data_IF_277972698057
#
_entry.id   IF_277972698057
#
_cell.length_a   1.000
_cell.length_b   1.000
_cell.length_c   1.000
_cell.angle_alpha   90.00
_cell.angle_beta   90.00
_cell.angle_gamma   90.00
#
_symmetry.space_group_name_H-M   'P 1'
#
loop_
_entity.id
_entity.type
_entity.pdbx_description
1 polymer ?
#
# COMPACT_ATOMS: atom_id res chain seq x y z
N UNK A 1 9.72 7.44 23.24
CA UNK A 1 8.56 7.34 22.05
C UNK A 1 8.47 8.94 21.49
N UNK A 2 8.24 8.45 20.31
CA UNK A 2 8.73 9.76 19.15
C UNK A 2 7.39 10.50 19.29
N UNK A 3 7.40 11.63 19.08
CA UNK A 3 6.35 12.76 19.19
C UNK A 3 5.82 12.90 17.62
N UNK A 4 4.77 13.27 17.76
CA UNK A 4 4.53 13.87 15.87
C UNK A 4 4.99 14.81 15.61
N UNK A 5 5.57 15.67 16.09
CA UNK A 5 6.54 16.89 15.94
C UNK A 5 7.54 15.86 14.93
N UNK A 6 8.05 14.95 15.60
CA UNK A 6 9.41 14.09 15.04
C UNK A 6 9.50 13.89 13.75
N UNK A 7 8.44 13.42 12.87
CA UNK A 7 8.09 13.07 11.97
C UNK A 7 8.81 14.16 10.90
N UNK A 8 9.27 13.43 9.35
CA UNK A 8 9.99 14.00 8.70
C UNK A 8 9.03 14.97 7.82
N UNK A 9 7.29 14.97 7.53
CA UNK A 9 6.36 15.79 7.10
C UNK A 9 6.29 17.12 8.28
N UNK A 10 6.24 17.17 9.28
CA UNK A 10 6.12 17.69 10.20
C UNK A 10 7.64 18.92 9.97
N UNK A 11 9.10 18.16 9.95
CA UNK A 11 10.48 19.14 10.44
C UNK A 11 10.72 19.78 8.85
N UNK A 12 10.45 18.88 7.67
CA UNK A 12 10.64 19.09 6.37
C UNK A 12 9.87 19.59 5.47
N UNK A 13 10.09 20.77 4.12
CA UNK A 13 9.13 20.68 2.93
C UNK A 13 9.05 19.89 2.21
N UNK A 14 8.64 18.98 2.53
CA UNK A 14 8.76 17.51 1.44
C UNK A 14 7.74 17.44 0.90
N UNK A 15 6.49 18.01 1.24
CA UNK A 15 5.06 17.89 1.11
C UNK A 15 4.98 19.72 0.32
N UNK A 16 4.43 20.64 0.23
CA UNK A 16 3.97 21.62 0.13
C UNK A 16 2.94 21.98 0.99
N UNK A 17 2.40 22.88 1.84
CA UNK A 17 1.65 23.31 2.70
C UNK A 17 0.02 23.22 2.06
N UNK A 18 -0.58 22.53 2.82
CA UNK A 18 -2.15 22.15 1.75
C UNK A 18 -2.12 21.41 1.23
N UNK A 19 -0.57 20.60 0.69
CA UNK A 19 -0.67 19.21 0.02
C UNK A 19 -1.27 17.82 0.27
N UNK A 20 -1.31 16.71 0.10
CA UNK A 20 -1.57 15.65 -0.14
C UNK A 20 -0.38 14.67 -0.34
N UNK A 21 -0.22 14.04 0.61
CA UNK A 21 1.18 12.12 0.36
C UNK A 21 0.03 11.67 0.63
N UNK A 22 -0.44 10.67 -0.63
CA UNK A 22 -0.98 8.97 -1.06
C UNK A 22 -0.10 7.73 -1.10
N UNK A 23 -0.23 7.12 0.29
CA UNK A 23 0.55 5.59 0.05
C UNK A 23 -0.18 4.55 -0.67
N UNK A 24 0.40 3.27 -0.87
CA UNK A 24 -0.29 2.34 -2.03
C UNK A 24 -0.40 1.11 -0.95
N UNK A 25 -1.31 0.61 -0.75
CA UNK A 25 -1.50 -0.83 0.11
C UNK A 25 -2.31 -1.85 -1.05
N UNK A 26 -1.87 -3.34 -0.89
CA UNK A 26 -2.75 -4.17 -1.56
C UNK A 26 -3.81 -4.65 -0.55
N UNK A 27 -4.88 -5.34 -1.12
CA UNK A 27 -6.10 -5.39 -0.09
C UNK A 27 -5.63 -6.92 0.70
N UNK A 28 -4.49 -7.19 0.18
CA UNK A 28 -3.42 -8.77 1.09
C UNK A 28 -3.77 -7.61 3.06
N UNK A 29 -3.88 -6.57 3.25
CA UNK A 29 -3.72 -6.28 4.35
C UNK A 29 -5.21 -6.60 5.43
N UNK A 30 -6.05 -6.73 4.64
CA UNK A 30 -7.35 -6.60 5.46
C UNK A 30 -7.84 -8.17 5.57
N UNK A 31 -7.44 -8.96 5.03
CA UNK A 31 -7.55 -10.79 4.62
C UNK A 31 -6.59 -11.14 3.69
N UNK A 32 -5.26 -11.42 4.38
CA UNK A 32 -4.20 -11.97 3.61
C UNK A 32 -4.74 -13.71 3.25
N UNK A 33 -4.05 -14.35 2.07
CA UNK A 33 -4.35 -15.30 1.79
C UNK A 33 -3.06 -16.05 2.36
N UNK A 34 -3.78 -17.63 2.35
CA UNK A 34 -2.33 -18.70 2.51
C UNK A 34 -1.10 -18.39 1.99
N UNK A 35 -0.19 -18.18 2.45
CA UNK A 35 1.01 -18.04 1.36
C UNK A 35 1.36 -16.33 1.32
N UNK A 36 0.34 -15.45 1.80
CA UNK A 36 0.17 -13.79 1.63
C UNK A 36 0.91 -13.15 2.80
N UNK A 37 0.90 -14.08 4.09
CA UNK A 37 1.04 -13.48 5.15
C UNK A 37 2.02 -12.13 5.47
N UNK A 38 3.54 -12.50 4.59
CA UNK A 38 4.46 -11.18 5.17
C UNK A 38 3.65 -10.24 4.17
N UNK A 39 3.47 -10.38 2.84
CA UNK A 39 3.16 -9.47 2.35
C UNK A 39 1.31 -8.37 3.19
N UNK A 40 1.01 -9.15 3.52
CA UNK A 40 -0.77 -8.48 4.70
C UNK A 40 0.19 -8.10 5.55
N UNK A 41 1.15 -8.26 6.40
CA UNK A 41 1.90 -7.52 7.31
C UNK A 41 2.76 -6.44 6.81
N UNK A 42 3.27 -6.44 5.37
CA UNK A 42 3.64 -5.25 4.74
C UNK A 42 2.65 -4.06 4.57
N UNK A 43 1.57 -4.61 3.90
CA UNK A 43 0.46 -3.71 3.53
C UNK A 43 0.05 -3.22 4.71
N UNK A 44 -0.72 -3.68 5.71
CA UNK A 44 -0.48 -3.11 7.02
C UNK A 44 -0.10 -2.64 7.65
N UNK A 45 1.57 -2.18 7.61
CA UNK A 45 2.07 -1.63 8.08
C UNK A 45 2.44 0.01 7.48
N UNK A 46 2.09 -0.41 6.23
CA UNK A 46 1.81 1.21 5.04
C UNK A 46 0.41 1.68 5.85
N UNK A 47 -0.56 0.89 6.02
CA UNK A 47 -2.21 1.85 6.48
C UNK A 47 -1.68 2.33 8.19
N UNK A 48 -0.57 2.00 8.81
CA UNK A 48 -1.10 1.93 9.96
C UNK A 48 0.61 3.06 10.18
N UNK A 49 1.54 3.08 8.98
CA UNK A 49 2.21 4.45 8.74
C UNK A 49 1.32 5.19 8.53
N UNK A 50 0.77 5.76 7.70
CA UNK A 50 -0.58 6.56 7.28
C UNK A 50 -1.02 7.37 7.88
N UNK A 51 -1.20 6.39 9.22
CA UNK A 51 -2.12 6.75 10.51
C UNK A 51 -1.03 7.60 11.17
N UNK A 52 -0.29 6.84 11.19
CA UNK A 52 1.57 8.12 12.06
C UNK A 52 1.96 8.99 11.45
N UNK A 53 1.93 8.88 9.92
CA UNK A 53 2.20 10.05 9.45
C UNK A 53 1.13 11.04 9.49
N UNK A 54 -0.29 11.30 9.01
CA UNK A 54 -1.58 11.88 9.23
C UNK A 54 -1.23 12.58 10.78
N UNK A 55 -1.08 11.87 11.43
CA UNK A 55 -0.75 12.97 12.83
C UNK A 55 -0.22 13.90 13.27
N UNK A 56 0.85 14.03 12.14
CA UNK A 56 1.94 15.16 12.69
C UNK A 56 2.04 16.20 11.94
N UNK A 57 1.73 16.42 10.51
CA UNK A 57 1.85 18.21 9.99
C UNK A 57 0.31 18.56 10.06
N UNK A 58 -0.42 18.60 11.59
CA UNK A 58 -1.13 19.47 11.72
C UNK A 58 -1.44 20.98 10.89
N UNK A 59 -0.04 21.82 11.67
CA UNK A 59 -0.30 23.30 11.17
C UNK A 59 0.78 23.23 9.89
N UNK A 60 0.80 22.28 8.88
CA UNK A 60 1.12 22.69 7.57
C UNK A 60 -0.17 22.41 6.97
N UNK A 61 -1.51 21.87 7.68
CA UNK A 61 -2.62 21.38 6.65
C UNK A 61 -1.94 20.33 5.71
N UNK A 62 -1.19 19.45 5.82
CA UNK A 62 -0.66 17.93 5.17
C UNK A 62 -1.91 17.20 5.29
N UNK A 63 -2.47 16.33 4.70
CA UNK A 63 -3.46 14.90 4.41
C UNK A 63 -2.42 13.98 4.22
N UNK A 64 -2.64 12.58 4.99
CA UNK A 64 -1.83 11.52 4.60
C UNK A 64 -3.10 10.56 4.27
N UNK A 65 -3.15 9.67 3.58
CA UNK A 65 -3.81 8.44 2.86
C UNK A 65 -3.19 7.74 2.38
N UNK A 66 -3.43 6.31 2.30
CA UNK A 66 -3.69 4.83 1.89
C UNK A 66 -4.81 4.90 1.03
N UNK A 67 -4.71 4.51 -0.29
CA UNK A 67 -5.15 3.58 -1.20
C UNK A 67 -4.90 2.17 -1.37
N UNK A 68 -6.07 2.08 -0.65
CA UNK A 68 -6.26 0.44 -1.03
C UNK A 68 -6.28 -0.56 -2.67
N UNK A 69 -5.68 -1.02 -2.97
CA UNK A 69 -5.73 -1.26 -4.65
C UNK A 69 -6.14 -2.62 -4.35
N UNK A 70 -7.47 -2.92 -5.48
CA UNK A 70 -6.62 -4.49 -6.04
C UNK A 70 -5.91 -5.10 -6.78
N UNK A 71 -5.63 -6.36 -7.49
CA UNK A 71 -4.68 -6.73 -8.49
C UNK A 71 -4.54 -5.32 -9.65
N UNK A 72 -3.71 -4.99 -9.91
CA UNK A 72 -3.32 -4.09 -11.11
C UNK A 72 -1.93 -4.35 -12.11
N UNK A 73 -2.53 -4.99 -13.25
CA UNK A 73 -1.65 -5.18 -14.46
C UNK A 73 -0.54 -4.10 -14.71
N UNK A 74 0.71 -4.96 -13.87
CA UNK A 74 2.02 -4.24 -14.59
C UNK A 74 3.01 -4.54 -14.84
N UNK A 75 4.14 -4.17 -15.43
CA UNK A 75 5.51 -4.66 -15.81
C UNK A 75 5.80 -5.17 -14.46
N UNK A 76 5.86 -4.62 -13.42
CA UNK A 76 6.36 -5.27 -12.01
C UNK A 76 5.69 -6.45 -11.82
N UNK A 77 4.55 -7.08 -12.08
CA UNK A 77 3.17 -8.09 -11.39
C UNK A 77 4.26 -9.28 -12.45
N UNK A 78 4.10 -8.90 -13.93
CA UNK A 78 4.64 -9.67 -14.77
C UNK A 78 6.17 -9.95 -13.90
N UNK A 79 7.06 -9.71 -14.29
CA UNK A 79 8.38 -9.60 -13.89
C UNK A 79 8.55 -10.72 -12.48
N UNK A 80 7.68 -10.46 -11.54
CA UNK A 80 7.20 -11.08 -9.98
C UNK A 80 7.00 -13.04 -10.79
N UNK A 81 5.65 -12.68 -11.25
CA UNK A 81 5.12 -13.90 -12.10
C UNK A 81 6.08 -14.85 -12.85
N UNK A 82 7.21 -14.06 -13.72
CA UNK A 82 7.93 -15.00 -14.58
C UNK A 82 8.94 -15.38 -13.56
N UNK A 83 9.54 -14.67 -12.50
CA UNK A 83 10.50 -15.27 -11.41
C UNK A 83 9.78 -16.39 -10.41
N UNK A 84 8.50 -16.46 -10.42
CA UNK A 84 7.50 -17.90 -9.74
C UNK A 84 8.00 -18.51 -10.52
N UNK A 85 7.90 -18.48 -12.18
CA UNK A 85 7.65 -19.66 -13.17
C UNK A 85 6.36 -19.49 -13.80
N UNK A 86 5.73 -19.00 -13.35
CA UNK A 86 4.45 -18.66 -14.17
C UNK A 86 4.11 -18.52 -15.68
N UNK A 87 3.78 -19.10 -16.75
CA UNK A 87 3.86 -19.04 -18.22
C UNK A 87 2.42 -17.84 -17.97
N UNK A 88 2.21 -17.25 -19.26
CA UNK A 88 1.01 -16.13 -19.21
C UNK A 88 -0.59 -16.09 -19.16
N UNK A 89 -0.76 -18.04 -19.42
CA UNK A 89 -2.37 -18.66 -19.13
C UNK A 89 -2.29 -18.40 -17.86
N UNK A 90 -1.65 -18.74 -16.90
CA UNK A 90 -1.49 -19.34 -15.29
C UNK A 90 -1.34 -17.67 -14.67
N UNK A 91 -0.51 -16.80 -15.08
CA UNK A 91 -0.68 -15.43 -14.59
C UNK A 91 -2.32 -14.84 -14.87
N UNK A 92 -2.68 -14.86 -15.89
CA UNK A 92 -4.27 -14.35 -16.04
C UNK A 92 -5.18 -15.19 -15.91
N UNK A 93 -5.13 -16.33 -15.60
CA UNK A 93 -6.14 -17.12 -14.85
C UNK A 93 -5.92 -16.77 -13.12
N UNK A 94 -4.75 -16.77 -12.75
CA UNK A 94 -4.75 -16.26 -11.35
C UNK A 94 -5.25 -14.67 -11.30
N UNK A 95 -5.39 -13.98 -12.01
CA UNK A 95 -5.36 -12.73 -11.96
C UNK A 95 -6.92 -12.58 -12.17
N UNK A 96 -7.21 -13.41 -12.93
CA UNK A 96 -9.09 -13.19 -13.31
C UNK A 96 -9.82 -13.65 -11.82
N UNK A 97 -9.17 -14.98 -11.64
CA UNK A 97 -9.66 -15.51 -10.36
C UNK A 97 -9.70 -14.60 -8.79
N UNK A 98 -8.65 -13.67 -9.19
CA UNK A 98 -7.94 -12.64 -7.92
C UNK A 98 -9.04 -11.42 -7.93
N UNK A 99 -9.76 -11.02 -9.27
CA UNK A 99 -10.57 -9.78 -9.59
C UNK A 99 -11.99 -10.78 -9.49
N UNK A 100 -12.77 -11.34 -9.77
CA UNK A 100 -13.63 -12.05 -9.47
C UNK A 100 -13.73 -12.62 -8.08
N UNK A 101 -13.06 -12.47 -6.72
CA UNK A 101 -13.39 -13.03 -5.45
C UNK A 101 -13.51 -11.70 -5.16
N UNK A 102 -15.28 -11.50 -4.31
CA UNK A 102 -16.11 -10.37 -4.08
C UNK A 102 -14.80 -10.36 -2.81
N UNK A 103 -14.56 -8.88 -3.16
CA UNK A 103 -13.49 -7.67 -1.65
C UNK A 103 -14.46 -7.49 -0.65
N UNK A 104 -14.50 -7.79 0.60
CA UNK A 104 -14.91 -7.15 1.76
C UNK A 104 -15.43 -5.68 1.64
#
# INVERSE_FOLDING_TARGET
MNRPEDTALAKHDIVVEGGFLTLTAGSAAWKPGKGAVIAGALNTGVINMTQGLGAAPRDKRIRVNTVVTGSVITEHRDSVFDKLGLNKEEQDAWFEKTVAEPHP
#
